data_IF_529656559369
#
_entry.id   IF_529656559369
#
_cell.length_a   1.000
_cell.length_b   1.000
_cell.length_c   1.000
_cell.angle_alpha   90.00
_cell.angle_beta   90.00
_cell.angle_gamma   90.00
#
_symmetry.space_group_name_H-M   'P 1'
#
loop_
_entity.id
_entity.type
_entity.pdbx_description
1 polymer ?
#
# COMPACT_ATOMS: atom_id res chain seq x y z
N UNK A 1 -1.23 2.37 32.28
CA UNK A 1 -1.57 0.97 31.55
C UNK A 1 -1.91 -0.41 31.87
N UNK A 2 -2.81 -1.14 31.59
CA UNK A 2 -3.33 -2.59 31.89
C UNK A 2 -2.26 -3.01 30.30
N UNK A 3 -1.49 -4.20 31.16
CA UNK A 3 -0.27 -5.04 30.10
C UNK A 3 -1.20 -6.25 30.23
N UNK A 4 -1.59 -6.66 28.84
CA UNK A 4 -1.80 -7.72 28.58
C UNK A 4 -1.17 -9.21 28.25
N UNK A 5 -0.74 -10.27 28.50
CA UNK A 5 0.28 -11.07 27.73
C UNK A 5 -0.76 -11.66 26.13
N UNK A 6 0.40 -11.92 25.24
CA UNK A 6 0.31 -12.41 24.32
C UNK A 6 0.49 -13.96 24.25
N UNK A 7 0.02 -14.95 23.85
CA UNK A 7 0.87 -16.33 23.80
C UNK A 7 0.61 -16.37 22.54
N UNK A 8 1.77 -16.70 21.09
CA UNK A 8 1.93 -17.10 20.21
C UNK A 8 2.83 -18.46 19.72
N UNK A 9 1.76 -19.32 18.64
CA UNK A 9 2.38 -20.03 18.39
C UNK A 9 2.76 -19.72 16.59
N UNK A 10 4.23 -20.45 16.78
CA UNK A 10 4.81 -20.06 15.41
C UNK A 10 6.41 -20.77 14.89
N UNK A 11 6.68 -21.12 14.05
CA UNK A 11 7.36 -22.43 13.73
C UNK A 11 9.02 -22.34 14.49
N UNK A 12 9.72 -22.92 14.72
CA UNK A 12 11.04 -23.07 15.36
C UNK A 12 12.03 -22.44 14.43
N UNK A 13 11.82 -22.47 13.35
CA UNK A 13 12.88 -21.84 12.85
C UNK A 13 12.71 -20.12 12.25
N UNK A 14 11.66 -20.45 11.87
CA UNK A 14 11.55 -18.38 11.56
C UNK A 14 11.30 -17.74 12.81
N UNK A 15 11.02 -18.02 13.52
CA UNK A 15 11.59 -17.77 15.62
C UNK A 15 12.76 -17.58 15.41
N UNK A 16 13.93 -18.43 15.31
CA UNK A 16 15.17 -18.50 15.22
C UNK A 16 15.63 -17.26 13.95
N UNK A 17 15.09 -17.38 12.93
CA UNK A 17 15.91 -16.59 11.68
C UNK A 17 15.32 -14.90 11.92
N UNK A 18 14.09 -14.76 12.77
CA UNK A 18 13.22 -13.68 12.88
C UNK A 18 14.52 -12.94 13.94
N UNK A 19 14.74 -13.49 15.32
CA UNK A 19 15.48 -12.99 16.62
C UNK A 19 16.81 -12.63 15.65
N UNK A 20 17.59 -13.41 14.56
CA UNK A 20 19.10 -12.70 14.47
C UNK A 20 18.68 -11.91 13.72
N UNK A 21 17.78 -11.46 13.00
CA UNK A 21 17.97 -9.92 12.07
C UNK A 21 17.08 -9.12 13.52
N UNK A 22 16.30 -9.38 14.17
CA UNK A 22 15.90 -8.27 14.68
C UNK A 22 17.08 -7.87 15.93
N UNK A 23 17.92 -8.82 16.23
CA UNK A 23 19.18 -8.47 17.58
C UNK A 23 20.12 -7.84 16.50
N UNK A 24 20.62 -8.21 15.00
CA UNK A 24 21.22 -7.46 13.98
C UNK A 24 20.77 -5.58 14.39
N UNK A 25 19.12 -5.52 14.43
CA UNK A 25 18.56 -4.20 14.47
C UNK A 25 18.71 -3.41 15.95
N UNK A 26 19.03 -4.11 16.71
CA UNK A 26 19.24 -3.79 18.56
C UNK A 26 17.77 -3.94 19.01
N UNK A 27 17.02 -4.91 18.37
CA UNK A 27 15.36 -4.92 18.93
C UNK A 27 15.88 -6.51 19.29
N UNK A 28 14.74 -6.96 20.50
CA UNK A 28 14.22 -7.79 21.40
C UNK A 28 13.14 -8.53 20.08
N UNK A 29 12.78 -9.43 20.10
CA UNK A 29 11.28 -10.55 19.90
C UNK A 29 9.90 -9.72 19.68
N UNK A 30 9.82 -9.32 21.28
CA UNK A 30 8.99 -8.78 22.19
C UNK A 30 8.87 -7.26 21.68
N UNK A 31 9.92 -6.72 21.75
CA UNK A 31 9.66 -5.50 21.08
C UNK A 31 9.46 -4.81 19.87
N UNK A 32 9.94 -5.57 18.50
CA UNK A 32 9.51 -6.08 17.63
C UNK A 32 8.39 -6.14 17.33
N UNK A 33 7.33 -7.23 17.74
CA UNK A 33 5.94 -7.57 18.28
C UNK A 33 5.14 -5.96 18.44
N UNK A 34 5.41 -5.61 19.22
CA UNK A 34 4.57 -4.57 20.29
C UNK A 34 4.87 -3.12 19.04
N UNK A 35 6.11 -2.90 18.69
CA UNK A 35 6.24 -2.49 17.59
C UNK A 35 5.36 -2.09 15.99
N UNK A 36 5.22 -3.89 15.83
CA UNK A 36 4.32 -3.71 14.87
C UNK A 36 2.74 -3.38 15.08
N UNK A 37 2.31 -3.85 16.14
CA UNK A 37 1.24 -3.66 16.78
C UNK A 37 0.70 -2.26 17.02
N UNK A 38 1.85 -1.39 17.60
CA UNK A 38 1.66 0.08 17.51
C UNK A 38 1.40 0.47 16.07
N UNK A 39 2.58 0.21 15.39
CA UNK A 39 2.24 0.76 13.80
C UNK A 39 0.74 0.51 13.26
N UNK A 40 0.38 -1.14 13.15
CA UNK A 40 -1.27 -1.73 12.50
C UNK A 40 -2.49 -0.63 13.32
N UNK A 41 -2.01 -0.07 14.35
CA UNK A 41 -2.85 0.80 15.80
C UNK A 41 -3.03 1.77 14.89
N UNK A 42 -1.91 2.87 14.35
CA UNK A 42 -1.62 4.37 13.96
C UNK A 42 -1.95 4.30 12.76
N UNK A 43 -1.91 2.89 11.69
CA UNK A 43 -2.03 3.53 10.36
C UNK A 43 -3.39 3.01 10.01
N UNK A 44 -3.94 2.04 10.93
CA UNK A 44 -5.35 1.14 10.75
C UNK A 44 -5.47 0.49 9.27
N UNK A 45 -4.13 -0.07 9.31
CA UNK A 45 -3.87 -0.53 8.16
C UNK A 45 -3.17 -1.96 8.42
N UNK A 46 -2.23 -2.74 7.99
CA UNK A 46 -1.14 -3.57 7.93
C UNK A 46 0.43 -2.67 7.33
N UNK A 47 0.74 -2.64 8.21
CA UNK A 47 2.23 -1.81 8.42
C UNK A 47 3.12 -1.94 6.99
N UNK A 48 3.11 -3.10 6.18
CA UNK A 48 3.85 -3.87 5.11
C UNK A 48 2.47 -3.64 4.05
N UNK A 49 3.08 -3.18 2.81
CA UNK A 49 2.15 -3.61 1.63
C UNK A 49 2.24 -4.88 1.29
N UNK A 50 0.66 -5.51 1.20
CA UNK A 50 0.66 -6.84 0.59
C UNK A 50 0.98 -6.96 -0.64
N UNK A 51 1.45 -7.48 -1.38
CA UNK A 51 1.73 -8.27 -2.65
C UNK A 51 2.58 -9.20 -2.54
N UNK A 52 2.13 -9.98 -3.97
CA UNK A 52 2.66 -11.10 -4.38
C UNK A 52 4.29 -10.72 -4.94
N UNK A 53 5.30 -10.89 -3.94
CA UNK A 53 6.46 -11.00 -4.83
C UNK A 53 6.53 -11.73 -6.31
N UNK A 54 5.59 -11.48 -7.49
CA UNK A 54 6.00 -11.45 -8.87
C UNK A 54 7.10 -10.76 -9.48
N UNK A 55 8.18 -11.12 -8.98
CA UNK A 55 9.30 -10.18 -9.72
C UNK A 55 8.72 -9.58 -11.36
N UNK A 56 8.14 -8.60 -10.98
CA UNK A 56 7.59 -7.90 -12.25
C UNK A 56 7.63 -6.35 -12.27
N UNK A 57 9.49 -6.19 -12.48
CA UNK A 57 9.82 -5.31 -12.95
C UNK A 57 9.80 -3.71 -12.69
N UNK A 58 11.21 -3.40 -12.87
CA UNK A 58 11.77 -2.34 -12.04
C UNK A 58 11.07 -0.91 -13.10
N UNK A 59 10.94 0.12 -11.94
CA UNK A 59 11.20 1.52 -13.02
C UNK A 59 10.20 1.66 -14.02
N UNK A 60 8.78 2.06 -13.67
CA UNK A 60 8.01 3.41 -14.39
C UNK A 60 8.44 4.68 -13.92
N UNK A 61 8.83 5.63 -14.92
CA UNK A 61 8.95 6.98 -14.44
C UNK A 61 7.73 7.64 -13.78
N UNK A 62 8.53 8.40 -12.46
CA UNK A 62 7.79 9.73 -11.98
C UNK A 62 6.55 10.28 -12.92
N UNK A 63 5.01 9.95 -12.04
CA UNK A 63 4.19 11.03 -12.05
C UNK A 63 3.76 11.63 -13.72
N UNK A 64 2.65 10.97 -14.39
CA UNK A 64 2.06 11.42 -15.58
C UNK A 64 1.05 11.95 -15.25
N UNK A 65 0.81 13.67 -14.78
CA UNK A 65 -0.34 14.58 -14.80
C UNK A 65 -1.69 14.03 -14.79
N UNK A 66 -2.37 13.81 -14.35
CA UNK A 66 -3.98 13.73 -14.76
C UNK A 66 -4.44 14.60 -16.01
N UNK A 67 -4.02 14.39 -16.82
CA UNK A 67 -4.56 14.12 -18.41
C UNK A 67 -4.73 12.34 -19.40
N UNK A 68 -6.62 12.71 -19.21
CA UNK A 68 -6.92 11.99 -20.26
C UNK A 68 -8.14 11.93 -20.00
N UNK A 69 -8.88 13.02 -20.78
CA UNK A 69 -10.06 13.10 -20.98
C UNK A 69 -10.44 12.43 -22.56
N UNK A 70 -10.71 10.52 -22.61
CA UNK A 70 -10.31 10.08 -23.95
C UNK A 70 -11.38 8.92 -23.88
N UNK A 71 -12.55 8.93 -23.72
CA UNK A 71 -13.42 7.57 -24.14
C UNK A 71 -14.72 8.15 -24.34
N UNK A 72 -15.19 8.43 -25.85
CA UNK A 72 -14.89 7.71 -27.01
C UNK A 72 -15.11 8.40 -27.85
N UNK A 73 -13.84 8.55 -28.71
CA UNK A 73 -14.03 8.43 -30.48
C UNK A 73 -14.20 9.98 -31.06
N UNK A 74 -14.39 10.86 -30.18
CA UNK A 74 -14.96 12.36 -30.12
C UNK A 74 -13.87 13.08 -29.36
N UNK A 75 -13.01 14.26 -29.33
CA UNK A 75 -12.07 14.97 -28.80
C UNK A 75 -13.11 16.26 -28.40
N UNK A 76 -13.71 16.71 -27.40
CA UNK A 76 -14.32 17.25 -27.05
C UNK A 76 -13.72 18.41 -26.45
N UNK A 77 -13.45 19.56 -27.25
CA UNK A 77 -13.22 20.94 -26.92
C UNK A 77 -14.35 21.55 -26.36
N UNK A 78 -14.26 22.11 -25.03
CA UNK A 78 -15.57 22.95 -24.38
C UNK A 78 -14.89 24.18 -24.98
N UNK A 79 -15.75 24.29 -26.20
CA UNK A 79 -15.74 25.84 -26.69
C UNK A 79 -17.23 25.79 -27.93
N UNK A 80 -17.68 27.32 -28.12
CA UNK A 80 -18.78 26.87 -28.96
C UNK A 80 -20.09 26.04 -28.74
N UNK A 81 -21.04 26.44 -28.10
CA UNK A 81 -21.74 27.99 -28.49
C UNK A 81 -22.19 27.97 -29.83
N UNK A 82 -23.44 26.87 -30.08
CA UNK A 82 -24.67 27.60 -31.04
C UNK A 82 -24.84 27.30 -32.38
N UNK A 83 -26.20 26.89 -32.55
CA UNK A 83 -26.54 26.61 -34.11
C UNK A 83 -27.36 25.28 -33.60
N UNK A 84 -28.73 25.27 -33.50
CA UNK A 84 -29.90 25.10 -34.43
C UNK A 84 -29.75 23.88 -34.87
N UNK A 85 -30.53 23.11 -35.55
CA UNK A 85 -32.53 23.17 -35.20
C UNK A 85 -33.31 21.85 -35.36
N UNK A 86 -34.41 21.83 -35.16
CA UNK A 86 -35.39 20.96 -35.42
C UNK A 86 -35.85 20.76 -37.29
N UNK A 87 -35.83 19.96 -37.73
CA UNK A 87 -37.05 19.50 -38.85
C UNK A 87 -36.59 18.10 -39.09
N UNK A 88 -37.41 17.80 -39.59
CA UNK A 88 -38.68 17.31 -39.33
C UNK A 88 -39.28 15.81 -39.83
#
# INVERSE_FOLDING_TARGET
MSKSTINIRTDSEIKKKSQEIFASLGFDMTTAINLFLRQTVHLNNLPFSIGHQTKAKTDGPLRRPLEYGALKGKIWTAAETGRCKHEK
#
